data_IF_057513774616
#
_entry.id   IF_057513774616
#
_cell.length_a   1.000
_cell.length_b   1.000
_cell.length_c   1.000
_cell.angle_alpha   90.00
_cell.angle_beta   90.00
_cell.angle_gamma   90.00
#
_symmetry.space_group_name_H-M   'P 1'
#
loop_
_entity.id
_entity.type
_entity.pdbx_description
1 polymer ?
#
# COMPACT_ATOMS: atom_id res chain seq x y z
N UNK A 1 3.42 11.78 -3.63
CA UNK A 1 4.34 12.51 -4.96
C UNK A 1 3.37 13.09 -6.47
N UNK A 2 4.11 14.79 -6.15
CA UNK A 2 3.23 15.19 -7.72
C UNK A 2 3.44 14.43 -8.77
N UNK A 3 2.84 14.36 -9.22
CA UNK A 3 2.96 13.20 -10.98
C UNK A 3 1.89 15.04 -11.43
N UNK A 4 2.79 15.47 -12.84
CA UNK A 4 1.92 16.49 -13.55
C UNK A 4 1.42 17.47 -12.20
N UNK A 5 -0.16 17.67 -12.68
CA UNK A 5 -1.04 18.39 -12.12
C UNK A 5 -1.92 17.70 -11.50
N UNK A 6 -0.74 16.38 -10.54
CA UNK A 6 -1.68 15.56 -9.25
C UNK A 6 -0.79 15.15 -8.48
N UNK A 7 -1.62 14.69 -7.38
CA UNK A 7 -0.73 13.97 -6.51
C UNK A 7 -1.36 12.38 -6.28
N UNK A 8 -0.15 11.47 -6.36
CA UNK A 8 -0.20 10.41 -6.15
C UNK A 8 -0.25 10.27 -4.20
N UNK A 9 -0.67 9.18 -4.12
CA UNK A 9 -0.48 8.28 -2.75
C UNK A 9 -0.19 7.13 -3.49
N UNK A 10 0.95 6.08 -3.20
CA UNK A 10 1.38 4.69 -3.53
C UNK A 10 1.33 4.13 -2.01
N UNK A 11 1.13 2.70 -2.16
CA UNK A 11 0.73 2.26 -0.67
C UNK A 11 1.71 0.53 -1.14
N UNK A 12 1.53 -0.15 -0.29
CA UNK A 12 2.41 -1.18 0.39
C UNK A 12 1.93 -1.78 1.21
N UNK A 13 1.06 -2.87 1.19
CA UNK A 13 0.58 -3.72 2.46
C UNK A 13 0.77 -5.12 2.36
N UNK A 14 1.58 -5.46 3.71
CA UNK A 14 2.10 -7.04 4.18
C UNK A 14 0.70 -7.47 4.47
N UNK A 15 0.14 -8.46 4.55
CA UNK A 15 -1.08 -8.61 5.70
C UNK A 15 0.20 -9.52 6.84
N UNK A 16 -0.50 -9.60 7.91
CA UNK A 16 -0.14 -10.79 8.88
C UNK A 16 1.17 -10.64 9.47
N UNK A 17 1.84 -9.13 9.86
CA UNK A 17 2.65 -8.91 10.37
C UNK A 17 4.17 -9.50 9.58
N UNK A 18 4.07 -9.84 7.96
CA UNK A 18 4.98 -10.40 7.53
C UNK A 18 6.31 -9.51 6.75
N UNK A 19 5.94 -7.93 7.23
CA UNK A 19 6.89 -7.22 6.65
C UNK A 19 8.08 -7.05 7.85
N UNK A 20 9.01 -7.67 7.08
CA UNK A 20 10.32 -7.44 7.96
C UNK A 20 11.15 -6.44 8.09
N UNK A 21 11.15 -5.13 6.80
CA UNK A 21 12.04 -4.37 6.75
C UNK A 21 11.70 -3.57 5.67
N UNK A 22 11.91 -1.80 5.76
CA UNK A 22 11.45 -0.75 4.52
C UNK A 22 12.69 -0.26 4.56
N UNK A 23 13.52 0.15 3.43
CA UNK A 23 14.38 0.59 3.28
C UNK A 23 13.78 2.00 2.25
N UNK A 24 13.84 3.40 2.55
CA UNK A 24 13.69 4.23 1.83
C UNK A 24 14.64 4.99 0.91
N UNK A 25 15.13 4.76 -0.25
CA UNK A 25 15.94 5.63 -0.83
C UNK A 25 15.50 7.04 -1.07
N UNK A 26 15.81 7.82 -1.20
CA UNK A 26 15.53 8.95 -1.67
C UNK A 26 16.62 9.96 -1.85
N UNK A 27 16.22 10.29 -3.63
CA UNK A 27 16.96 11.50 -4.64
C UNK A 27 16.26 12.53 -4.89
N UNK A 28 16.56 13.66 -5.00
CA UNK A 28 16.08 15.02 -5.88
C UNK A 28 16.23 14.73 -7.36
N UNK A 29 16.66 13.33 -8.03
CA UNK A 29 17.01 13.04 -9.27
C UNK A 29 15.52 12.74 -9.66
N UNK A 30 14.78 12.78 -10.83
CA UNK A 30 13.52 12.68 -11.21
C UNK A 30 13.74 11.39 -10.92
N UNK A 31 11.85 10.46 -10.41
CA UNK A 31 12.25 9.16 -11.11
C UNK A 31 13.14 8.08 -10.55
N UNK A 32 13.74 8.75 -9.54
CA UNK A 32 15.15 7.95 -9.20
C UNK A 32 15.05 7.29 -7.12
N UNK A 33 13.51 7.73 -6.82
CA UNK A 33 13.40 6.94 -5.38
C UNK A 33 13.01 6.14 -5.55
N UNK A 34 13.10 5.57 -4.92
CA UNK A 34 12.72 3.60 -4.72
C UNK A 34 12.41 3.41 -2.95
N UNK A 35 11.08 3.08 -2.80
CA UNK A 35 10.74 1.98 -1.59
C UNK A 35 11.40 0.42 -1.47
N UNK A 36 11.66 0.24 -0.90
CA UNK A 36 12.32 -1.12 -0.95
C UNK A 36 11.52 -1.94 0.33
N UNK A 37 10.89 -2.92 -0.18
CA UNK A 37 10.15 -4.12 1.13
C UNK A 37 11.22 -5.50 1.11
N UNK A 38 11.26 -5.50 2.10
CA UNK A 38 11.55 -7.03 2.93
C UNK A 38 9.95 -8.19 3.40
N UNK A 39 9.94 -9.03 2.45
CA UNK A 39 8.80 -9.46 2.90
C UNK A 39 9.08 -11.04 3.17
N UNK A 40 8.66 -11.34 4.72
CA UNK A 40 8.79 -12.67 4.61
C UNK A 40 8.25 -13.98 3.95
N UNK A 41 8.60 -15.13 3.57
CA UNK A 41 8.20 -15.95 2.59
C UNK A 41 7.51 -17.29 3.61
N UNK A 42 6.28 -17.66 3.64
CA UNK A 42 5.76 -18.54 4.17
C UNK A 42 4.75 -19.33 3.41
N UNK A 43 4.90 -20.50 3.83
CA UNK A 43 4.34 -21.84 2.51
C UNK A 43 4.88 -21.56 1.11
N UNK A 44 6.58 -21.13 0.46
CA UNK A 44 6.49 -20.93 -0.71
C UNK A 44 5.46 -19.63 -1.23
N UNK A 45 5.11 -18.44 -0.38
CA UNK A 45 4.23 -17.43 -0.60
C UNK A 45 5.09 -16.38 -0.29
N UNK A 46 5.04 -15.13 -0.47
CA UNK A 46 5.18 -13.94 -0.38
C UNK A 46 4.31 -13.37 -1.16
N UNK A 47 3.23 -12.72 0.63
CA UNK A 47 1.83 -11.81 0.12
C UNK A 47 1.99 -10.31 -0.09
N UNK A 48 1.50 -9.99 -1.16
CA UNK A 48 1.86 -8.32 -1.00
C UNK A 48 0.60 -7.66 -1.50
N UNK A 49 -0.07 -6.35 -1.14
CA UNK A 49 -0.76 -5.99 -2.23
C UNK A 49 -0.03 -4.16 -2.73
N UNK A 50 0.29 -3.90 -3.55
CA UNK A 50 0.53 -2.55 -3.63
C UNK A 50 -0.11 -2.16 -4.94
N UNK A 51 -0.45 -0.77 -4.61
CA UNK A 51 -1.32 0.36 -5.56
C UNK A 51 -0.97 1.56 -5.32
N UNK A 52 -2.43 2.28 -5.36
CA UNK A 52 -2.42 3.81 -5.63
C UNK A 52 -3.44 4.51 -5.70
N UNK A 53 -3.53 5.17 -5.03
CA UNK A 53 -4.75 6.18 -4.97
C UNK A 53 -4.20 7.98 -5.88
N UNK A 54 -4.97 8.20 -6.84
CA UNK A 54 -4.83 9.39 -7.72
C UNK A 54 -5.99 10.62 -7.02
N UNK A 55 -5.54 12.02 -7.04
CA UNK A 55 -6.72 12.70 -6.44
C UNK A 55 -7.43 13.32 -7.61
N UNK A 56 -7.04 13.00 -8.83
CA UNK A 56 -8.42 13.36 -10.22
C UNK A 56 -9.30 12.37 -10.03
N UNK A 57 -9.17 11.07 -9.33
CA UNK A 57 -10.48 9.93 -9.92
C UNK A 57 -11.40 10.11 -9.05
N UNK A 58 -10.98 11.53 -8.26
CA UNK A 58 -12.24 12.03 -7.05
C UNK A 58 -12.95 10.78 -5.73
N UNK A 59 -11.81 9.84 -5.75
CA UNK A 59 -12.20 8.64 -4.64
C UNK A 59 -11.06 9.39 -3.53
N UNK A 60 -10.42 9.96 -3.21
CA UNK A 60 -8.90 10.12 -2.58
C UNK A 60 -9.14 11.73 -2.84
N UNK A 61 -9.53 12.68 -2.13
CA UNK A 61 -8.83 14.45 -2.24
C UNK A 61 -7.90 14.51 -1.38
N UNK A 62 -7.81 13.93 -0.40
CA UNK A 62 -6.68 14.33 0.99
C UNK A 62 -6.01 13.04 1.10
N UNK A 63 -4.86 13.66 1.57
CA UNK A 63 -3.81 12.53 2.30
C UNK A 63 -4.75 11.82 3.17
N UNK A 64 -5.52 12.46 4.40
CA UNK A 64 -6.03 11.99 5.34
C UNK A 64 -6.90 10.54 4.45
N UNK A 65 -7.74 11.00 3.39
CA UNK A 65 -8.82 9.86 3.23
C UNK A 65 -8.19 9.22 2.60
N UNK A 66 -6.72 8.98 2.12
CA UNK A 66 -5.95 7.97 1.28
C UNK A 66 -5.51 6.77 2.35
N UNK A 67 -5.20 7.44 3.68
CA UNK A 67 -4.57 6.81 5.02
C UNK A 67 -5.77 6.09 5.21
N UNK A 68 -6.53 6.96 5.53
CA UNK A 68 -7.93 5.73 6.31
C UNK A 68 -8.45 4.81 5.52
N UNK A 69 -8.37 4.93 4.33
CA UNK A 69 -8.78 4.16 3.16
C UNK A 69 -7.62 2.56 3.49
N UNK A 70 -5.84 2.63 3.38
CA UNK A 70 -5.20 2.07 3.54
C UNK A 70 -5.79 1.56 4.61
N UNK A 71 -5.93 1.95 6.12
CA UNK A 71 -6.41 1.55 7.29
C UNK A 71 -7.18 0.32 7.10
N UNK A 72 -8.35 1.16 6.84
CA UNK A 72 -9.60 0.14 6.24
C UNK A 72 -9.53 -1.01 6.03
N UNK A 73 -8.46 -0.98 4.56
CA UNK A 73 -8.11 -2.14 3.64
C UNK A 73 -7.10 -3.07 4.75
N UNK A 74 -6.30 -2.97 4.99
CA UNK A 74 -4.80 -3.36 6.34
C UNK A 74 -6.25 -4.41 7.03
N UNK A 75 -7.39 -3.80 7.67
CA UNK A 75 -8.25 -4.38 9.01
C UNK A 75 -8.87 -5.51 8.26
N UNK A 76 -9.48 -4.70 7.13
CA UNK A 76 -10.18 -5.53 5.91
C UNK A 76 -9.92 -7.12 5.91
N UNK A 77 -8.49 -6.94 5.21
CA UNK A 77 -7.27 -8.08 4.84
C UNK A 77 -6.78 -8.80 5.47
N UNK A 78 -6.70 -8.38 7.06
CA UNK A 78 -6.29 -9.38 8.18
C UNK A 78 -7.63 -9.82 8.83
N UNK A 79 -8.78 -9.53 8.52
CA UNK A 79 -9.95 -10.01 9.18
C UNK A 79 -11.35 -10.50 8.33
N UNK A 80 -10.50 -11.08 7.32
CA UNK A 80 -11.59 -11.55 6.13
C UNK A 80 -12.71 -12.00 6.81
N UNK A 81 -13.67 -11.73 6.16
CA UNK A 81 -15.64 -12.34 6.38
C UNK A 81 -15.23 -13.73 6.25
N UNK A 82 -15.51 -14.95 6.82
CA UNK A 82 -15.78 -15.90 6.54
C UNK A 82 -17.13 -16.74 5.94
N UNK A 83 -18.14 -16.61 5.20
CA UNK A 83 -19.43 -17.19 5.16
C UNK A 83 -19.20 -18.44 4.96
N UNK A 84 -20.18 -19.60 5.25
CA UNK A 84 -20.26 -21.00 5.17
C UNK A 84 -21.50 -21.24 4.94
N UNK A 85 -22.12 -21.47 3.93
CA UNK A 85 -23.35 -21.94 3.44
C UNK A 85 -23.59 -23.14 3.75
N UNK A 86 -24.83 -23.69 4.28
CA UNK A 86 -24.89 -24.86 4.62
C UNK A 86 -25.86 -25.77 3.65
#
# INVERSE_FOLDING_TARGET
EPLDDSEFGTGLFVPNKNLTSVDLYETDLKDESNFYAEIQVQNKKAIYYAGFGWKKSGQFETKESWENYLNAFALKTNNPLIISLK
#
